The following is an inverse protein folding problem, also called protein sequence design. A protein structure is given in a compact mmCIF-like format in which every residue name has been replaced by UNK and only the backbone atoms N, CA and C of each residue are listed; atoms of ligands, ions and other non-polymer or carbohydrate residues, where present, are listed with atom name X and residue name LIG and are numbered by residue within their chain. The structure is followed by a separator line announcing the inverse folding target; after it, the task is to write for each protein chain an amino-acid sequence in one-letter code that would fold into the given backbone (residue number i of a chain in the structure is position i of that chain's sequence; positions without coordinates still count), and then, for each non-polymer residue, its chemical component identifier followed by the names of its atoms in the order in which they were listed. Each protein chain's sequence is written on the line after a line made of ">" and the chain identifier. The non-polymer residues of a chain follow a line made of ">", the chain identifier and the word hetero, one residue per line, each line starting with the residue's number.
data_IF_560602596487
#
_entry.id   IF_560602596487
#
_cell.length_a   1.000
_cell.length_b   1.000
_cell.length_c   1.000
_cell.angle_alpha   90.00
_cell.angle_beta   90.00
_cell.angle_gamma   90.00
#
_symmetry.space_group_name_H-M   'P 1'
#
loop_
_entity.id
_entity.type
_entity.pdbx_description
1 polymer ?
#
# COMPACT_ATOMS: atom_id res chain seq x y z
N UNK A 1 15.71 -2.89 3.33
CA UNK A 1 14.49 -2.33 3.40
C UNK A 1 13.77 -3.20 5.02
N UNK A 2 12.89 -2.29 5.68
CA UNK A 2 12.25 -2.98 7.08
C UNK A 2 10.99 -3.21 6.87
N UNK A 3 10.49 -4.37 7.18
CA UNK A 3 8.97 -5.01 6.95
C UNK A 3 8.82 -5.58 8.20
N UNK A 4 7.35 -5.13 8.48
CA UNK A 4 6.56 -5.85 9.79
C UNK A 4 6.27 -6.97 9.41
N UNK A 5 6.21 -7.67 7.90
CA UNK A 5 5.90 -8.83 7.40
C UNK A 5 4.93 -9.12 6.01
N UNK A 6 5.12 -10.28 5.56
CA UNK A 6 4.19 -10.66 4.39
C UNK A 6 3.26 -11.44 4.73
N UNK A 7 2.18 -11.39 4.15
CA UNK A 7 1.37 -12.44 3.80
C UNK A 7 0.34 -12.88 2.56
N UNK A 8 0.93 -13.96 2.45
CA UNK A 8 0.20 -14.46 1.01
C UNK A 8 -0.75 -14.75 0.36
N UNK A 9 -1.52 -14.81 1.38
CA UNK A 9 -3.18 -15.05 1.12
C UNK A 9 -3.95 -14.45 2.15
N UNK A 10 -4.30 -13.07 1.46
CA UNK A 10 -5.12 -12.14 2.26
C UNK A 10 -6.05 -11.84 1.80
N UNK A 11 -7.13 -12.05 2.21
CA UNK A 11 -8.67 -12.11 1.62
C UNK A 11 -9.26 -10.08 2.23
N UNK A 12 -8.41 -9.66 2.76
CA UNK A 12 -9.23 -8.20 3.36
C UNK A 12 -8.65 -7.29 2.89
N UNK A 13 -7.50 -7.27 2.51
CA UNK A 13 -6.32 -6.34 2.26
C UNK A 13 -6.55 -5.95 0.96
N UNK A 14 -7.84 -5.87 0.56
CA UNK A 14 -8.38 -5.89 -1.49
C UNK A 14 -9.40 -6.44 -1.81
N UNK A 15 -9.12 -6.60 -2.92
CA UNK A 15 -9.57 -7.48 -4.08
C UNK A 15 -9.54 -9.01 -4.02
N UNK A 16 -10.07 -10.27 -4.20
CA UNK A 16 -9.93 -11.43 -4.26
C UNK A 16 -8.67 -11.95 -3.11
N UNK A 17 -7.99 -12.71 -3.29
CA UNK A 17 -6.78 -13.03 -2.75
C UNK A 17 -5.03 -12.51 -2.94
N UNK A 18 -4.65 -12.14 -1.77
CA UNK A 18 -3.97 -10.73 -1.86
C UNK A 18 -2.37 -11.30 -1.64
N UNK A 19 -1.48 -10.91 -1.87
CA UNK A 19 -0.13 -10.69 -1.34
C UNK A 19 -0.33 -9.40 -0.81
N UNK A 20 -0.33 -9.36 0.35
CA UNK A 20 0.41 -8.01 1.48
C UNK A 20 1.44 -7.94 2.16
N UNK A 21 2.21 -6.60 1.62
CA UNK A 21 3.71 -6.19 2.58
C UNK A 21 3.00 -5.49 3.04
N UNK A 22 3.80 -5.48 4.48
CA UNK A 22 3.83 -4.41 5.67
C UNK A 22 4.93 -3.75 5.73
N UNK A 23 5.21 -2.80 5.55
CA UNK A 23 6.44 -2.09 5.75
C UNK A 23 6.36 -1.64 7.54
N UNK A 24 7.72 -1.13 8.18
CA UNK A 24 7.92 -0.97 8.87
C UNK A 24 8.17 0.27 9.19
N UNK A 25 8.02 1.26 10.51
CA UNK A 25 8.35 2.46 10.73
C UNK A 25 7.05 3.27 9.99
N UNK A 26 5.97 4.34 11.27
CA UNK A 26 5.20 5.28 10.58
C UNK A 26 5.37 6.41 11.80
N UNK A 27 5.58 7.46 10.48
CA UNK A 27 5.92 8.43 11.77
C UNK A 27 4.82 9.46 12.83
N UNK A 28 3.35 8.87 11.80
CA UNK A 28 1.79 9.42 12.13
C UNK A 28 1.55 9.00 14.08
N UNK A 29 2.15 7.87 13.57
CA UNK A 29 1.39 7.63 15.38
C UNK A 29 -0.06 7.84 15.33
N UNK A 30 -0.76 7.60 14.63
CA UNK A 30 -2.33 7.73 15.21
C UNK A 30 -3.10 7.10 16.00
N UNK A 31 -3.71 7.66 17.05
CA UNK A 31 -4.46 7.17 17.99
C UNK A 31 -5.50 6.07 17.57
N UNK A 32 -5.38 5.19 18.18
CA UNK A 32 -6.63 4.02 17.89
C UNK A 32 -5.58 3.49 16.78
N UNK A 33 -4.28 3.55 16.62
CA UNK A 33 -4.10 2.52 14.80
C UNK A 33 -4.35 1.05 15.18
N UNK A 34 -4.56 0.34 13.89
CA UNK A 34 -4.82 -1.10 13.98
C UNK A 34 -3.23 -1.61 14.36
N UNK A 35 -1.99 -1.11 13.85
CA UNK A 35 -1.16 -1.81 13.66
C UNK A 35 -0.02 -0.84 14.66
N UNK A 36 -0.15 -0.80 15.63
CA UNK A 36 0.69 0.05 16.62
C UNK A 36 2.34 -0.37 16.40
N UNK A 37 2.41 -1.53 16.21
CA UNK A 37 3.77 -2.32 16.22
C UNK A 37 4.41 -1.90 15.49
N UNK A 38 4.05 -1.35 14.40
CA UNK A 38 4.79 -0.82 13.01
C UNK A 38 5.10 0.18 12.90
N UNK A 39 5.40 0.85 14.62
CA UNK A 39 5.43 2.54 14.27
C UNK A 39 7.01 2.58 14.79
N UNK A 40 7.42 1.66 15.07
CA UNK A 40 9.04 1.50 15.17
C UNK A 40 10.35 1.36 14.29
N UNK A 41 10.26 2.48 13.80
CA UNK A 41 11.81 2.21 12.48
C UNK A 41 12.61 0.87 12.87
N UNK A 42 12.86 0.70 13.63
CA UNK A 42 13.98 -0.27 14.34
C UNK A 42 13.18 -1.26 14.59
N UNK A 43 11.99 -1.61 14.81
CA UNK A 43 11.49 -2.96 14.56
C UNK A 43 11.19 -3.50 13.11
N UNK A 44 10.42 -4.63 13.51
CA UNK A 44 10.60 -5.33 12.16
C UNK A 44 11.48 -6.54 12.24
N UNK A 45 11.64 -6.59 10.62
CA UNK A 45 12.76 -7.60 10.22
C UNK A 45 13.32 -6.94 8.72
N UNK A 46 14.27 -6.95 8.78
CA UNK A 46 15.35 -6.13 7.97
C UNK A 46 15.70 -7.80 6.22
N UNK A 47 15.19 -7.28 5.54
CA UNK A 47 15.27 -7.76 4.24
C UNK A 47 15.96 -7.29 2.96
N UNK A 48 16.72 -7.71 2.42
CA UNK A 48 17.13 -7.16 0.97
C UNK A 48 16.53 -7.38 -0.28
N UNK A 49 16.56 -6.67 -1.47
CA UNK A 49 15.24 -6.64 -2.46
C UNK A 49 15.59 -7.81 -3.17
N UNK A 50 16.19 -9.00 -3.64
CA UNK A 50 16.43 -9.97 -4.34
C UNK A 50 15.41 -10.90 -3.05
N UNK A 51 15.68 -11.35 -2.12
CA UNK A 51 14.89 -12.19 -1.48
C UNK A 51 13.29 -11.56 -1.30
N UNK A 52 12.75 -10.48 -0.83
CA UNK A 52 11.59 -9.89 -1.22
C UNK A 52 10.83 -10.14 -2.38
N UNK A 53 11.22 -9.78 -3.37
CA UNK A 53 11.51 -10.44 -4.33
C UNK A 53 10.59 -11.33 -4.90
N UNK A 54 11.55 -12.42 -4.64
CA UNK A 54 11.50 -13.78 -4.77
C UNK A 54 10.32 -14.47 -4.06
N UNK A 55 10.02 -13.53 -3.04
CA UNK A 55 9.11 -14.15 -1.79
C UNK A 55 7.65 -13.69 -2.48
N UNK A 56 7.43 -12.72 -3.15
CA UNK A 56 6.15 -11.87 -3.49
C UNK A 56 6.14 -12.62 -5.03
N UNK A 57 7.18 -12.47 -5.98
CA UNK A 57 7.03 -13.30 -7.35
C UNK A 57 6.60 -14.78 -7.16
N UNK A 58 6.85 -15.51 -6.52
CA UNK A 58 6.59 -16.70 -6.04
C UNK A 58 4.91 -17.21 -5.57
N UNK A 59 4.90 -15.95 -4.61
CA UNK A 59 3.32 -15.99 -4.02
C UNK A 59 2.29 -15.28 -4.94
N UNK A 60 2.45 -14.13 -6.34
CA UNK A 60 1.22 -14.41 -6.72
C UNK A 60 1.09 -14.58 -8.11
N UNK A 61 1.77 -15.81 -8.75
CA UNK A 61 1.11 -16.75 -9.77
C UNK A 61 0.66 -18.11 -8.93
N UNK A 62 0.02 -18.37 -7.48
CA UNK A 62 0.66 -19.92 -7.38
C UNK A 62 -0.35 -20.41 -7.59
N UNK A 63 0.02 -21.54 -7.76
CA UNK A 63 -1.54 -22.77 -7.72
C UNK A 63 -2.48 -22.49 -8.50
N UNK A 64 -2.03 -22.09 -9.90
CA UNK A 64 -3.04 -21.39 -11.20
C UNK A 64 -3.92 -20.40 -10.87
N UNK A 65 -3.59 -19.67 -9.41
CA UNK A 65 -4.36 -18.46 -9.20
C UNK A 65 -3.84 -17.01 -8.77
N UNK A 66 -3.80 -16.32 -9.93
CA UNK A 66 -3.21 -14.84 -9.74
C UNK A 66 -3.61 -14.02 -8.53
N UNK A 67 -2.74 -13.56 -7.54
CA UNK A 67 -3.04 -12.75 -6.52
C UNK A 67 -2.74 -11.35 -6.80
N UNK A 68 -3.43 -10.70 -6.26
CA UNK A 68 -3.37 -8.77 -6.32
C UNK A 68 -2.32 -8.79 -4.85
N UNK A 69 -1.48 -7.70 -5.32
CA UNK A 69 -0.95 -7.07 -4.38
C UNK A 69 -0.91 -5.79 -3.74
N UNK A 70 -1.09 -6.22 -2.32
CA UNK A 70 -1.30 -4.73 -1.38
C UNK A 70 0.42 -4.36 -0.70
N UNK A 71 0.71 -3.10 -0.41
CA UNK A 71 1.53 -2.02 0.03
C UNK A 71 1.02 -1.78 2.04
N UNK A 72 0.86 -2.13 2.82
CA UNK A 72 0.56 -1.30 3.60
C UNK A 72 1.98 -1.78 5.23
N UNK A 73 0.90 -1.49 6.27
CA UNK A 73 2.06 -1.55 7.59
C UNK A 73 1.99 -0.40 8.41
N UNK A 74 3.26 -0.21 8.32
CA UNK A 74 3.68 1.69 9.07
C UNK A 74 3.14 1.89 8.23
N UNK A 75 4.27 3.44 7.48
CA UNK A 75 3.83 3.88 6.26
C UNK A 75 4.74 3.87 5.27
N UNK A 76 4.20 3.03 3.92
CA UNK A 76 4.97 3.21 2.70
C UNK A 76 5.36 4.26 2.10
N UNK A 77 4.77 5.24 2.36
CA UNK A 77 5.35 6.75 1.63
C UNK A 77 5.99 7.74 2.40
N UNK A 78 6.52 7.40 3.78
CA UNK A 78 7.32 7.96 4.30
C UNK A 78 8.97 8.07 3.52
N UNK A 79 9.56 9.43 4.31
CA UNK A 79 10.84 9.22 3.31
C UNK A 79 11.88 8.24 3.23
N UNK A 80 11.91 7.55 4.59
CA UNK A 80 12.25 6.20 5.18
C UNK A 80 12.01 4.93 3.88
N UNK A 81 10.62 4.81 3.61
CA UNK A 81 10.44 4.05 2.95
C UNK A 81 9.67 4.06 1.75
N UNK A 82 9.85 5.03 1.43
CA UNK A 82 8.80 5.21 -0.13
C UNK A 82 9.68 4.81 -1.11
N UNK A 83 10.84 4.93 -1.33
CA UNK A 83 11.71 4.51 -2.21
C UNK A 83 12.08 3.01 -2.59
N UNK A 84 11.63 2.60 -1.43
CA UNK A 84 11.32 0.75 -1.62
C UNK A 84 10.45 0.36 -1.44
N UNK A 85 9.35 1.04 -1.10
CA UNK A 85 8.35 1.06 -2.00
C UNK A 85 7.84 0.89 -3.11
N UNK A 86 8.09 2.46 -4.10
CA UNK A 86 7.89 2.53 -4.95
C UNK A 86 8.58 1.65 -5.87
N UNK A 87 9.42 1.21 -5.50
CA UNK A 87 10.68 -0.18 -6.42
C UNK A 87 10.27 -1.22 -6.32
N UNK A 88 8.99 -2.18 -5.05
CA UNK A 88 8.75 -3.29 -5.11
C UNK A 88 7.23 -2.85 -6.21
N UNK A 89 6.31 -1.88 -5.77
CA UNK A 89 5.22 -1.76 -6.30
C UNK A 89 5.24 -1.51 -7.82
N UNK A 90 6.58 -1.19 -8.67
CA UNK A 90 7.03 -0.78 -9.93
C UNK A 90 7.66 -2.31 -10.47
N UNK A 91 8.47 -3.14 -9.47
CA UNK A 91 8.53 -4.21 -9.97
C UNK A 91 7.70 -5.25 -10.27
N UNK A 92 6.44 -5.49 -9.27
CA UNK A 92 5.89 -6.14 -9.20
C UNK A 92 4.68 -5.72 -10.70
N UNK A 93 4.33 -4.39 -10.82
CA UNK A 93 3.60 -4.15 -12.75
C UNK A 93 4.52 -4.55 -13.17
N UNK A 94 5.65 -4.65 -13.55
CA UNK A 94 6.41 -4.91 -14.54
C UNK A 94 6.51 -6.15 -14.73
N UNK A 95 6.41 -7.52 -13.85
CA UNK A 95 6.44 -8.39 -13.92
C UNK A 95 5.34 -8.96 -13.62
N UNK A 96 4.21 -8.61 -13.32
CA UNK A 96 2.35 -8.90 -13.19
C UNK A 96 2.05 -7.65 -13.87
N UNK A 97 1.75 -7.56 -14.98
CA UNK A 97 0.97 -6.06 -15.42
C UNK A 97 -0.84 -5.95 -15.18
N UNK A 98 -1.37 -7.55 -15.10
CA UNK A 98 -2.80 -7.75 -14.68
C UNK A 98 -2.76 -7.61 -13.28
N UNK A 99 -1.84 -7.55 -12.33
CA UNK A 99 -1.99 -7.86 -10.85
C UNK A 99 -2.85 -6.43 -10.49
N UNK A 100 -3.37 -6.49 -9.64
CA UNK A 100 -3.95 -4.97 -9.02
C UNK A 100 -3.22 -4.87 -7.87
N UNK A 101 -2.64 -3.57 -7.79
CA UNK A 101 -2.30 -3.20 -7.07
C UNK A 101 -2.80 -1.98 -5.95
N UNK A 102 -2.76 -2.18 -4.36
CA UNK A 102 -3.32 -1.46 -3.51
C UNK A 102 -2.57 -0.95 -2.24
N UNK A 103 -2.59 0.32 -2.19
CA UNK A 103 -1.67 0.72 -1.54
C UNK A 103 -2.77 2.18 -0.40
N UNK A 104 -1.95 1.57 0.42
CA UNK A 104 -2.52 2.43 1.95
C UNK A 104 -1.63 3.50 2.51
N UNK A 105 -1.97 4.87 2.65
CA UNK A 105 -0.87 5.91 3.65
C UNK A 105 -1.66 6.88 4.34
N UNK A 106 -1.18 7.44 5.11
CA UNK A 106 -1.50 8.21 6.02
C UNK A 106 -1.55 9.72 5.57
N UNK A 107 -0.45 9.73 4.64
CA UNK A 107 -0.59 11.00 3.42
C UNK A 107 -1.51 11.16 2.41
N UNK A 108 -2.07 12.47 2.40
CA UNK A 108 -3.28 12.45 1.59
C UNK A 108 -2.52 12.85 0.55
N UNK A 109 -3.75 12.54 -0.95
CA UNK A 109 -3.31 12.87 -2.20
C UNK A 109 -2.60 14.34 -2.26
N UNK A 110 -3.16 15.31 -2.08
CA UNK A 110 -2.74 16.48 -2.40
C UNK A 110 -0.97 17.09 -1.30
N UNK A 111 -0.31 16.26 0.19
CA UNK A 111 0.24 16.21 0.66
C UNK A 111 1.32 15.36 0.09
N UNK A 112 1.00 14.46 -0.81
CA UNK A 112 1.83 13.44 -1.71
C UNK A 112 2.08 14.58 -2.77
N UNK A 113 0.97 15.13 -3.39
CA UNK A 113 1.64 15.96 -4.98
C UNK A 113 2.51 17.21 -4.26
N UNK A 114 2.39 18.18 -3.31
CA UNK A 114 3.23 19.32 -2.71
C UNK A 114 4.05 18.58 -1.93
N UNK A 115 4.75 17.62 -1.81
CA UNK A 115 5.91 16.76 -1.51
C UNK A 115 6.78 16.48 -2.72
N UNK A 116 6.45 15.98 -3.74
CA UNK A 116 6.92 15.59 -4.73
C UNK A 116 6.18 14.96 -5.73
N UNK A 117 6.03 15.73 -7.23
CA UNK A 117 5.09 15.90 -8.53
C UNK A 117 5.76 14.25 -8.80
N UNK A 118 6.98 14.40 -8.77
CA UNK A 118 7.96 11.93 -9.11
C UNK A 118 6.93 11.22 -8.49
N UNK A 119 6.92 11.32 -7.25
CA UNK A 119 6.31 10.41 -6.56
C UNK A 119 4.76 9.85 -6.48
N UNK A 120 3.91 11.33 -6.85
CA UNK A 120 2.95 11.41 -7.42
C UNK A 120 2.10 10.79 -8.67
N UNK A 121 3.32 11.01 -9.51
CA UNK A 121 3.51 10.63 -11.07
C UNK A 121 3.87 9.30 -11.40
N UNK A 122 5.07 8.31 -10.33
CA UNK A 122 5.04 6.93 -10.17
C UNK A 122 3.60 6.33 -9.36
N UNK A 123 3.54 7.13 -8.30
CA UNK A 123 2.16 6.32 -7.37
C UNK A 123 0.75 5.97 -8.89
N UNK A 124 0.25 7.16 -9.33
CA UNK A 124 -0.96 7.50 -10.42
C UNK A 124 -0.42 6.36 -11.65
N UNK A 125 0.92 6.03 -12.00
CA UNK A 125 1.28 5.32 -12.82
C UNK A 125 1.31 3.21 -12.43
N UNK A 126 1.37 3.43 -11.72
CA UNK A 126 1.70 2.07 -10.52
C UNK A 126 0.63 1.61 -10.12
N UNK A 127 -0.28 2.12 -9.16
CA UNK A 127 -1.29 1.89 -8.23
C UNK A 127 -2.18 1.76 -8.95
N UNK A 128 -3.52 0.75 -8.64
CA UNK A 128 -4.60 1.02 -8.71
C UNK A 128 -5.91 1.47 -7.91
N UNK A 129 -5.24 1.31 -6.90
CA UNK A 129 -6.11 1.46 -5.55
C UNK A 129 -5.27 2.48 -4.89
N UNK A 130 -5.32 3.45 -4.11
CA UNK A 130 -5.09 4.63 -2.81
C UNK A 130 -5.53 4.11 -2.03
N UNK A 131 -5.43 3.93 -0.87
CA UNK A 131 -6.01 4.74 0.30
C UNK A 131 -5.55 5.58 1.00
N UNK A 132 -5.89 6.92 1.07
CA UNK A 132 -5.36 8.01 1.80
C UNK A 132 -5.84 8.30 2.72
N UNK A 133 -5.17 9.08 3.67
CA UNK A 133 -5.20 9.88 4.94
C UNK A 133 -5.06 9.31 6.44
N UNK A 134 -4.79 9.85 6.85
CA UNK A 134 -4.36 9.40 8.47
C UNK A 134 -6.15 8.80 9.13
N UNK A 135 -5.61 7.42 9.46
CA UNK A 135 -6.79 7.13 10.87
C UNK A 135 -6.62 8.19 11.46
N UNK A 136 -8.46 8.79 12.11
CA UNK A 136 -9.11 8.88 12.87
C UNK A 136 -9.85 8.51 13.94
N UNK A 137 -9.79 8.18 14.78
CA UNK A 137 -10.24 7.40 16.35
C UNK A 137 -11.85 8.02 16.31
N UNK A 138 -12.03 9.24 16.26
CA UNK A 138 -13.49 9.94 16.04
C UNK A 138 -14.43 9.77 15.22
N UNK A 139 -13.54 9.53 14.08
CA UNK A 139 -14.55 9.23 12.63
C UNK A 139 -13.94 7.30 12.31
N UNK A 140 -13.76 6.91 13.53
CA UNK A 140 -13.97 5.35 13.09
C UNK A 140 -14.83 4.28 12.53
N UNK A 141 -14.87 4.11 11.82
CA UNK A 141 -16.06 2.92 10.97
C UNK A 141 -15.47 1.68 9.96
N UNK A 142 -15.81 0.64 11.18
CA UNK A 142 -15.28 -0.60 10.41
C UNK A 142 -16.17 -1.53 9.20
N UNK A 143 -17.50 -0.74 8.84
CA UNK A 143 -18.31 -1.24 8.23
C UNK A 143 -17.69 -0.83 6.48
N UNK A 144 -17.30 0.58 6.72
CA UNK A 144 -16.32 0.96 5.42
C UNK A 144 -15.53 0.08 4.65
N UNK A 145 -15.79 -0.33 2.92
CA UNK A 145 -14.82 -1.03 2.50
C UNK A 145 -13.30 -0.43 2.64
N UNK A 146 -12.12 -1.23 2.78
CA UNK A 146 -10.87 -0.97 3.17
C UNK A 146 -10.24 -0.05 3.81
N UNK A 147 -11.25 0.91 4.53
CA UNK A 147 -11.30 1.97 5.19
C UNK A 147 -11.25 1.73 6.97
N UNK A 148 -10.22 2.46 7.65
CA UNK A 148 -10.74 2.15 9.28
C UNK A 148 -11.00 3.32 9.58
N UNK A 149 -11.38 4.50 8.85
CA UNK A 149 -12.26 5.84 9.26
C UNK A 149 -12.53 6.83 8.50
N UNK A 150 -13.78 7.77 8.37
CA UNK A 150 -14.74 8.28 7.69
C UNK A 150 -13.85 9.12 6.73
N UNK A 151 -13.03 9.64 7.86
CA UNK A 151 -11.99 10.71 6.63
C UNK A 151 -10.89 9.95 5.39
N UNK A 152 -11.02 8.95 5.60
CA UNK A 152 -9.70 7.83 4.47
C UNK A 152 -10.78 7.55 3.58
N UNK A 153 -9.81 8.38 2.11
CA UNK A 153 -10.62 7.79 0.72
C UNK A 153 -9.99 7.23 0.09
N UNK A 154 -10.90 7.01 -0.85
CA UNK A 154 -10.46 5.62 -1.47
C UNK A 154 -10.26 6.56 -3.11
N UNK A 155 -9.67 6.07 -4.04
CA UNK A 155 -9.10 6.43 -5.40
C UNK A 155 -8.88 5.17 -6.38
N UNK A 156 -9.32 5.39 -7.22
CA UNK A 156 -9.56 4.53 -8.29
C UNK A 156 -8.43 4.98 -9.46
N UNK A 157 -7.59 4.36 -10.26
CA UNK A 157 -6.77 4.83 -11.60
C UNK A 157 -7.85 4.09 -12.41
N UNK A 158 -8.81 4.57 -13.35
CA UNK A 158 -9.77 3.80 -14.37
C UNK A 158 -8.35 4.12 -15.43
N UNK A 159 -8.45 2.83 -16.10
CA UNK A 159 -7.96 2.27 -17.27
C UNK A 159 -8.25 2.95 -18.57
N UNK A 160 -8.59 4.03 -18.27
CA UNK A 160 -9.36 4.94 -19.63
C UNK A 160 -8.14 5.65 -20.08
N UNK A 161 -7.86 6.05 -21.13
CA UNK A 161 -6.80 7.35 -21.89
C UNK A 161 -6.92 8.43 -21.22
N UNK A 162 -7.22 8.67 -20.03
CA UNK A 162 -6.74 9.68 -19.32
C UNK A 162 -6.64 9.19 -17.49
N UNK A 163 -5.11 9.05 -17.34
CA UNK A 163 -5.18 8.64 -16.45
C UNK A 163 -5.34 9.73 -14.96
N UNK A 164 -6.88 9.62 -14.58
CA UNK A 164 -7.25 10.04 -13.42
C UNK A 164 -7.41 9.32 -12.14
N UNK A 165 -6.65 9.37 -11.19
CA UNK A 165 -7.52 9.04 -9.56
C UNK A 165 -9.17 9.61 -9.72
N UNK A 166 -10.05 9.19 -9.23
CA UNK A 166 -11.49 9.42 -9.19
C UNK A 166 -11.66 8.82 -8.06
N UNK A 167 -12.14 9.20 -7.06
CA UNK A 167 -12.76 8.78 -5.67
C UNK A 167 -14.18 8.00 -5.90
N UNK A 168 -14.20 7.04 -5.04
CA UNK A 168 -15.21 5.77 -5.29
C UNK A 168 -15.79 6.31 -3.90
N UNK A 169 -16.78 6.26 -3.80
CA UNK A 169 -17.80 6.27 -2.54
C UNK A 169 -18.23 4.77 -2.10
#
# INVERSE_FOLDING_TARGET
>A
MRIAGIKKNDCINGEGIIVSLWFQGCPHRCPGCHNPETWDFEGGEEIDYNAIEQIIFDAIPKNGIQRNFAVLGGEPLCPENCVDAMHIIKKVKEQFPQCKIFLWTGYTIEEIKETSDILYDLIKSNVDVLIDGRFDKNQKDLTLPLCGSRNQRIWTNHLTSCKKFDIIY
#
